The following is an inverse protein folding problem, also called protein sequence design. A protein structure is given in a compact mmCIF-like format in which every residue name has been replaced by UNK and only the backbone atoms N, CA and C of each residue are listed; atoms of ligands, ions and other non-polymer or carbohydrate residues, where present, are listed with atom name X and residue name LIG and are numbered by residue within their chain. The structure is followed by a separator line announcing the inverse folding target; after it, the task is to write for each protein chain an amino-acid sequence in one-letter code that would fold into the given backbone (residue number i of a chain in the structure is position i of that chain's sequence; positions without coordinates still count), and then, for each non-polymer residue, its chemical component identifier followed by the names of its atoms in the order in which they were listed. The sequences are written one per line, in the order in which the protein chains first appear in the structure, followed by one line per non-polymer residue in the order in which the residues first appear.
data_IF_788746425256
#
_entry.id   IF_788746425256
#
_cell.length_a   1.000
_cell.length_b   1.000
_cell.length_c   1.000
_cell.angle_alpha   90.00
_cell.angle_beta   90.00
_cell.angle_gamma   90.00
#
_symmetry.space_group_name_H-M   'P 1'
#
loop_
_entity.id
_entity.type
_entity.pdbx_description
1 polymer ?
#
# COMPACT_ATOMS: atom_id res chain seq x y z
N UNK A 1 -42.05 -5.08 19.15
CA UNK A 1 -43.01 -5.55 18.59
C UNK A 1 -41.90 -6.23 17.51
N UNK A 2 -42.22 -7.44 16.91
CA UNK A 2 -43.17 -8.27 16.43
C UNK A 2 -43.31 -9.31 17.31
N UNK A 3 -44.97 -10.37 17.03
CA UNK A 3 -45.23 -11.19 17.71
C UNK A 3 -45.45 -12.56 17.11
N UNK A 4 -45.16 -13.57 17.77
CA UNK A 4 -45.46 -14.73 17.90
C UNK A 4 -45.68 -15.74 16.50
N UNK A 5 -45.30 -16.62 16.17
CA UNK A 5 -46.30 -17.59 15.81
C UNK A 5 -45.35 -19.37 16.03
N UNK A 6 -45.99 -19.87 15.58
CA UNK A 6 -46.25 -21.07 16.75
C UNK A 6 -46.62 -22.52 15.60
N UNK A 7 -45.36 -23.31 15.33
CA UNK A 7 -46.27 -24.67 14.74
C UNK A 7 -44.75 -25.43 14.37
N UNK A 8 -44.22 -26.28 15.48
CA UNK A 8 -44.14 -27.53 15.08
C UNK A 8 -44.94 -29.19 15.28
N UNK A 9 -45.19 -29.56 14.50
CA UNK A 9 -46.36 -30.86 14.18
C UNK A 9 -45.21 -31.71 15.06
N UNK A 10 -45.81 -32.72 16.35
CA UNK A 10 -45.68 -34.11 16.41
C UNK A 10 -45.68 -35.05 15.81
N UNK A 11 -45.18 -36.09 15.58
CA UNK A 11 -45.35 -37.40 15.64
C UNK A 11 -44.43 -38.30 16.45
N UNK A 12 -44.70 -38.92 17.16
CA UNK A 12 -44.40 -40.07 17.41
C UNK A 12 -43.81 -40.62 18.94
N UNK A 13 -44.20 -41.19 20.50
CA UNK A 13 -44.07 -42.12 20.72
C UNK A 13 -42.89 -42.55 21.98
N UNK A 14 -42.94 -42.89 22.74
CA UNK A 14 -42.85 -42.62 24.40
C UNK A 14 -41.81 -43.80 24.81
N UNK A 15 -41.22 -43.17 26.04
CA UNK A 15 -40.75 -43.63 27.09
C UNK A 15 -39.83 -43.35 28.22
N UNK A 16 -39.62 -42.50 29.22
CA UNK A 16 -39.09 -42.18 30.21
C UNK A 16 -37.33 -42.42 30.41
N UNK A 17 -36.82 -41.36 31.33
CA UNK A 17 -36.91 -40.21 31.74
C UNK A 17 -35.77 -39.32 31.90
N UNK A 18 -35.21 -38.52 31.72
CA UNK A 18 -34.82 -37.08 32.19
C UNK A 18 -34.53 -37.18 33.27
N UNK A 19 -33.56 -37.20 34.07
CA UNK A 19 -32.57 -36.44 35.75
C UNK A 19 -31.04 -36.64 34.67
N UNK A 20 -30.89 -35.63 33.42
CA UNK A 20 -29.34 -35.56 33.28
C UNK A 20 -29.14 -33.88 33.54
N UNK A 21 -29.06 -33.78 35.07
CA UNK A 21 -28.25 -32.39 34.84
C UNK A 21 -27.80 -31.06 34.40
N UNK A 22 -29.05 -30.09 34.03
CA UNK A 22 -28.78 -28.35 34.15
C UNK A 22 -28.01 -27.87 34.90
N UNK A 23 -26.96 -28.45 35.70
CA UNK A 23 -25.58 -27.72 36.10
C UNK A 23 -24.49 -27.89 35.19
N UNK A 24 -24.93 -29.54 34.27
CA UNK A 24 -23.85 -29.42 32.96
C UNK A 24 -23.11 -28.17 32.10
N UNK A 25 -24.48 -28.01 31.54
CA UNK A 25 -25.62 -27.25 30.47
C UNK A 25 -24.62 -25.29 30.67
N UNK A 26 -24.82 -24.85 32.00
CA UNK A 26 -24.55 -23.80 33.02
C UNK A 26 -22.93 -23.87 33.24
N UNK A 27 -21.92 -25.00 33.53
CA UNK A 27 -20.64 -25.40 33.42
C UNK A 27 -19.92 -25.22 32.10
N UNK A 28 -20.53 -25.61 31.05
CA UNK A 28 -20.01 -25.32 29.58
C UNK A 28 -20.18 -23.97 28.93
N UNK A 29 -21.40 -23.66 29.24
CA UNK A 29 -21.65 -22.10 28.78
C UNK A 29 -20.69 -21.22 29.64
N UNK A 30 -20.72 -21.47 31.08
CA UNK A 30 -18.97 -20.23 31.58
C UNK A 30 -18.09 -20.90 30.93
N UNK A 31 -17.72 -21.74 31.08
CA UNK A 31 -16.45 -22.47 30.12
C UNK A 31 -16.30 -21.56 28.91
N UNK A 32 -17.26 -21.86 28.03
CA UNK A 32 -17.63 -21.00 26.56
C UNK A 32 -17.14 -19.93 26.68
N UNK A 33 -18.04 -19.15 27.79
CA UNK A 33 -17.97 -17.98 28.05
C UNK A 33 -16.82 -17.08 28.22
N UNK A 34 -15.88 -18.27 28.58
CA UNK A 34 -15.03 -17.50 29.84
C UNK A 34 -13.47 -18.18 28.64
N UNK A 35 -13.78 -19.08 27.89
CA UNK A 35 -12.75 -19.39 26.76
C UNK A 35 -12.97 -18.99 25.26
N UNK A 36 -14.47 -18.21 25.28
CA UNK A 36 -14.49 -16.80 24.03
C UNK A 36 -14.11 -15.39 24.63
N UNK A 37 -14.07 -15.13 25.85
CA UNK A 37 -13.77 -13.69 26.41
C UNK A 37 -12.32 -13.94 26.57
N UNK A 38 -11.39 -15.11 26.25
CA UNK A 38 -10.06 -14.83 26.83
C UNK A 38 -9.49 -15.09 25.26
N UNK A 39 -10.34 -14.96 24.00
CA UNK A 39 -9.96 -14.71 22.88
C UNK A 39 -10.17 -13.34 22.73
N UNK A 40 -9.76 -12.85 22.85
CA UNK A 40 -9.78 -11.26 22.81
C UNK A 40 -8.89 -11.25 21.58
N UNK A 41 -9.01 -10.79 20.59
CA UNK A 41 -7.43 -10.55 19.62
C UNK A 41 -6.34 -10.30 20.30
N UNK A 42 -5.71 -11.29 20.03
CA UNK A 42 -4.18 -10.05 20.51
C UNK A 42 -4.48 -9.39 19.65
N UNK A 43 -3.84 -8.10 20.49
CA UNK A 43 -3.50 -6.45 19.35
C UNK A 43 -2.82 -6.94 18.53
N UNK A 44 -2.82 -7.02 17.46
CA UNK A 44 -1.98 -7.10 16.14
C UNK A 44 -0.78 -6.32 16.45
N UNK A 45 0.19 -6.96 16.77
CA UNK A 45 1.68 -6.87 17.04
C UNK A 45 1.67 -5.90 15.55
N UNK A 46 1.34 -4.48 15.51
CA UNK A 46 1.47 -3.71 14.24
C UNK A 46 3.44 -3.70 14.00
N UNK A 47 3.91 -4.11 14.96
CA UNK A 47 5.62 -3.91 15.05
C UNK A 47 6.16 -5.36 14.35
N UNK A 48 6.96 -5.26 13.44
CA UNK A 48 7.73 -6.66 13.53
C UNK A 48 8.88 -6.37 13.83
N UNK A 49 9.05 -5.64 14.98
CA UNK A 49 10.40 -5.08 15.97
C UNK A 49 9.98 -4.41 17.23
N UNK A 50 10.64 -4.90 18.52
CA UNK A 50 10.85 -4.06 19.46
C UNK A 50 12.28 -3.20 19.13
N UNK A 51 11.86 -2.16 19.19
CA UNK A 51 13.10 -0.71 19.84
C UNK A 51 12.66 0.08 20.93
N UNK A 52 13.68 1.25 20.87
CA UNK A 52 13.16 2.22 21.78
C UNK A 52 12.57 3.19 21.32
N UNK A 53 11.47 3.62 21.27
CA UNK A 53 10.21 4.79 20.91
C UNK A 53 11.48 6.10 21.27
N UNK A 54 11.12 6.46 19.98
CA UNK A 54 11.90 7.97 20.15
C UNK A 54 10.78 8.81 20.79
N UNK A 55 11.42 10.15 21.10
CA UNK A 55 10.26 11.14 21.37
C UNK A 55 9.64 11.71 20.32
N UNK A 56 10.35 12.03 19.34
CA UNK A 56 9.45 11.83 18.29
C UNK A 56 9.07 11.49 17.48
N UNK A 57 8.83 10.28 17.70
CA UNK A 57 7.59 9.28 17.40
C UNK A 57 6.41 9.54 17.87
N UNK A 58 5.92 10.28 18.80
CA UNK A 58 4.50 10.97 19.04
C UNK A 58 4.39 12.35 18.15
N UNK A 59 3.06 12.36 17.70
CA UNK A 59 2.76 13.27 17.07
C UNK A 59 2.48 14.88 17.76
N UNK A 60 2.33 14.48 19.38
CA UNK A 60 2.02 15.90 20.31
C UNK A 60 3.48 15.82 21.28
N UNK A 61 4.24 16.67 21.44
CA UNK A 61 5.21 16.55 22.28
C UNK A 61 5.10 17.88 23.26
N UNK A 62 5.15 17.43 24.55
CA UNK A 62 4.96 18.54 25.75
C UNK A 62 5.99 19.80 25.43
N UNK A 63 5.59 20.34 25.21
CA UNK A 63 6.28 22.02 25.17
C UNK A 63 7.58 22.36 26.66
N UNK A 64 8.55 21.61 26.93
CA UNK A 64 8.90 21.86 28.18
C UNK A 64 9.88 22.97 28.17
N UNK A 65 9.89 24.13 28.86
CA UNK A 65 10.70 25.30 28.41
C UNK A 65 12.22 24.98 28.48
N UNK A 66 12.94 24.23 28.90
CA UNK A 66 14.50 23.85 28.32
C UNK A 66 14.93 23.24 27.05
N UNK A 67 14.13 23.04 25.66
CA UNK A 67 14.75 22.68 24.21
C UNK A 67 14.95 23.59 23.56
N UNK A 68 15.20 24.96 24.05
CA UNK A 68 15.71 26.33 23.56
C UNK A 68 17.26 26.23 22.88
N UNK A 69 17.75 25.56 23.84
CA UNK A 69 19.49 25.19 23.91
C UNK A 69 20.04 24.08 22.85
N UNK A 70 19.77 24.02 21.66
CA UNK A 70 20.69 23.47 20.16
C UNK A 70 20.00 23.51 19.04
N UNK A 71 20.12 24.32 18.31
CA UNK A 71 19.94 24.46 17.39
C UNK A 71 21.33 24.06 16.53
N UNK A 72 22.29 23.04 15.97
CA UNK A 72 23.11 23.60 15.06
C UNK A 72 22.60 24.48 13.62
N UNK A 73 22.73 25.18 13.17
CA UNK A 73 24.17 25.66 12.85
C UNK A 73 24.30 25.23 11.60
N UNK A 74 24.41 26.11 10.56
CA UNK A 74 24.15 25.98 9.13
C UNK A 74 24.98 24.95 8.46
N UNK A 75 24.04 24.38 7.63
CA UNK A 75 25.01 23.81 6.44
C UNK A 75 24.89 23.97 5.33
N UNK A 76 25.97 24.10 4.38
CA UNK A 76 25.58 24.85 3.08
C UNK A 76 25.23 24.29 2.13
N UNK A 77 24.78 24.32 1.27
CA UNK A 77 24.26 23.97 -0.27
C UNK A 77 23.37 23.17 -0.76
N UNK A 78 22.48 22.95 -1.11
CA UNK A 78 21.34 22.78 -2.35
C UNK A 78 20.40 23.58 -2.49
N UNK A 79 20.10 24.46 -3.60
CA UNK A 79 19.36 25.27 -4.16
C UNK A 79 17.89 25.51 -3.77
N UNK A 80 17.84 26.81 -3.72
CA UNK A 80 16.20 27.29 -3.34
C UNK A 80 15.12 26.01 -3.63
N UNK A 81 14.30 25.67 -2.98
CA UNK A 81 13.09 25.80 -3.31
C UNK A 81 12.20 26.44 -1.88
N UNK A 82 11.03 27.65 -2.86
CA UNK A 82 10.84 28.46 -1.70
C UNK A 82 9.57 28.27 -0.77
N UNK A 83 10.21 28.19 0.70
CA UNK A 83 9.98 27.89 2.29
C UNK A 83 8.69 28.92 2.27
N UNK A 84 7.43 28.21 1.92
CA UNK A 84 5.92 28.63 2.02
C UNK A 84 5.89 28.38 3.94
N UNK A 85 6.69 28.59 4.84
CA UNK A 85 6.05 28.99 5.88
C UNK A 85 5.09 29.43 6.55
N UNK A 86 3.89 28.50 6.95
CA UNK A 86 2.85 28.55 7.30
C UNK A 86 2.76 28.55 8.81
N UNK A 87 2.08 29.73 9.15
CA UNK A 87 2.12 30.02 11.08
C UNK A 87 2.15 28.80 11.42
N UNK A 88 3.01 28.57 13.04
CA UNK A 88 2.84 27.23 14.03
C UNK A 88 1.56 27.86 14.37
N UNK A 89 0.73 27.24 14.70
CA UNK A 89 -0.54 27.65 15.72
C UNK A 89 0.07 27.25 17.05
N UNK A 90 0.13 28.44 17.72
CA UNK A 90 0.74 28.55 19.02
C UNK A 90 -0.58 27.54 19.93
N UNK A 91 -0.36 26.46 20.80
CA UNK A 91 -0.63 25.71 21.24
C UNK A 91 -1.61 26.23 22.36
N UNK A 92 -2.55 26.08 23.05
CA UNK A 92 -3.57 26.84 24.16
C UNK A 92 -3.03 26.01 25.26
N UNK A 93 -2.26 24.61 25.58
CA UNK A 93 -2.22 24.00 26.72
C UNK A 93 -0.66 23.47 26.32
N UNK A 94 0.21 24.38 26.24
CA UNK A 94 1.70 23.51 26.39
C UNK A 94 2.23 22.52 25.52
N UNK A 95 1.73 22.01 24.62
CA UNK A 95 1.73 21.32 23.48
C UNK A 95 2.28 21.34 21.97
N UNK A 96 3.32 20.83 21.50
CA UNK A 96 3.28 21.13 20.40
C UNK A 96 2.84 19.64 19.18
N UNK A 97 1.78 20.06 18.75
CA UNK A 97 1.54 18.86 17.81
C UNK A 97 1.62 18.74 16.35
N UNK A 98 2.64 18.31 15.78
CA UNK A 98 2.48 17.91 14.27
C UNK A 98 2.93 16.34 13.57
N UNK A 99 1.78 16.89 12.20
CA UNK A 99 2.06 15.36 11.65
C UNK A 99 2.41 15.60 10.44
N UNK A 100 4.28 14.92 10.68
CA UNK A 100 4.94 15.03 9.51
C UNK A 100 4.91 13.79 8.56
N UNK A 101 4.76 14.07 7.42
CA UNK A 101 4.30 13.20 5.97
C UNK A 101 5.57 13.47 5.23
N UNK A 102 6.27 12.02 5.03
CA UNK A 102 7.49 12.01 4.25
C UNK A 102 6.70 11.65 2.59
N UNK A 103 7.44 12.47 1.21
CA UNK A 103 6.48 12.52 0.26
C UNK A 103 7.86 12.06 0.04
N UNK A 104 7.85 10.79 -0.97
CA UNK A 104 8.88 10.25 -2.03
C UNK A 104 8.33 10.16 -3.01
N UNK A 105 8.87 11.03 -4.07
CA UNK A 105 8.39 10.90 -5.47
C UNK A 105 9.00 11.32 -6.55
N UNK A 106 9.04 11.07 -7.86
CA UNK A 106 10.01 12.02 -8.93
C UNK A 106 9.71 13.40 -9.07
N UNK A 107 10.79 13.98 -9.39
CA UNK A 107 10.79 15.26 -9.50
C UNK A 107 10.30 15.24 -10.93
N UNK A 108 10.84 14.81 -12.02
CA UNK A 108 10.57 14.62 -13.37
C UNK A 108 9.43 14.42 -13.50
N UNK A 109 8.96 15.13 -14.64
CA UNK A 109 7.38 15.12 -14.96
C UNK A 109 7.36 14.42 -16.14
N UNK A 110 8.26 13.38 -16.40
CA UNK A 110 7.90 12.30 -17.14
C UNK A 110 7.46 11.28 -16.65
N UNK A 111 7.13 11.04 -15.13
CA UNK A 111 6.40 10.36 -14.85
C UNK A 111 5.22 10.95 -14.12
N UNK A 112 4.00 10.69 -14.26
CA UNK A 112 2.48 11.06 -14.46
C UNK A 112 1.96 11.02 -12.89
N UNK A 113 2.44 10.58 -11.45
CA UNK A 113 2.64 10.37 -10.30
C UNK A 113 3.91 10.96 -9.90
N UNK A 114 4.42 12.54 -10.35
CA UNK A 114 5.74 12.93 -10.06
C UNK A 114 5.01 14.12 -9.02
N UNK A 115 5.96 14.51 -8.34
CA UNK A 115 5.91 15.67 -7.13
C UNK A 115 5.53 16.84 -7.84
N UNK A 116 5.70 17.56 -8.77
CA UNK A 116 5.60 18.38 -9.28
C UNK A 116 3.68 18.48 -9.65
N UNK A 117 2.94 17.13 -10.00
CA UNK A 117 1.84 17.35 -10.20
C UNK A 117 1.12 16.24 -9.18
N UNK A 118 2.05 15.91 -8.13
CA UNK A 118 1.02 15.30 -6.95
C UNK A 118 0.86 16.59 -6.27
N UNK A 119 1.61 17.34 -5.86
CA UNK A 119 1.56 18.91 -4.58
C UNK A 119 0.42 19.17 -5.33
N UNK A 120 -0.51 19.84 -5.99
CA UNK A 120 -1.57 20.44 -6.15
C UNK A 120 -2.97 19.38 -5.36
N UNK A 121 -2.70 18.03 -5.62
CA UNK A 121 -3.82 17.18 -5.13
C UNK A 121 -3.50 16.74 -3.79
N UNK A 122 -2.42 17.21 -3.14
CA UNK A 122 -2.34 17.42 -1.88
C UNK A 122 -2.15 18.79 -0.80
N UNK A 123 -2.17 19.58 -1.53
CA UNK A 123 -2.88 20.98 -1.31
C UNK A 123 -4.39 20.96 -0.93
N UNK A 124 -4.85 20.48 -1.91
CA UNK A 124 -6.32 20.24 -2.10
C UNK A 124 -7.11 19.10 -0.84
N UNK A 125 -6.15 18.39 -0.82
CA UNK A 125 -6.55 17.21 0.29
C UNK A 125 -6.35 18.23 1.58
N UNK A 126 -5.38 18.95 1.93
CA UNK A 126 -5.13 19.40 3.72
C UNK A 126 -6.32 20.15 3.18
N UNK A 127 -6.31 21.15 2.39
CA UNK A 127 -7.74 21.66 2.39
C UNK A 127 -9.06 21.12 2.97
N UNK A 128 -9.41 19.81 2.44
CA UNK A 128 -10.06 19.24 2.59
C UNK A 128 -10.28 18.34 4.38
N UNK A 129 -9.00 18.28 4.40
CA UNK A 129 -8.88 17.91 5.64
C UNK A 129 -9.22 18.86 7.08
N UNK A 130 -8.41 20.34 6.28
CA UNK A 130 -9.49 21.46 7.55
C UNK A 130 -10.31 21.29 7.56
N UNK A 131 -11.44 21.83 6.32
CA UNK A 131 -13.05 22.04 6.32
C UNK A 131 -13.58 21.16 7.23
N UNK A 132 -13.41 19.72 7.12
CA UNK A 132 -14.12 18.76 7.59
C UNK A 132 -13.78 18.54 8.66
N UNK A 133 -12.57 18.89 9.35
CA UNK A 133 -12.26 18.49 10.60
C UNK A 133 -11.62 17.42 11.45
N UNK A 134 -10.99 16.65 10.36
CA UNK A 134 -10.79 15.07 10.39
C UNK A 134 -9.28 15.23 10.77
N UNK A 135 -8.39 16.04 10.57
CA UNK A 135 -7.73 16.52 11.41
C UNK A 135 -7.86 17.93 12.53
N UNK A 136 -7.67 17.60 13.78
CA UNK A 136 -7.51 18.79 14.94
C UNK A 136 -6.66 20.03 14.19
N UNK A 137 -7.22 21.22 14.49
CA UNK A 137 -6.97 22.13 14.11
C UNK A 137 -5.21 22.46 14.68
N UNK A 138 -5.25 22.58 15.73
CA UNK A 138 -4.24 22.60 16.63
C UNK A 138 -3.03 21.84 16.65
N UNK A 139 -3.51 20.76 15.14
CA UNK A 139 -2.18 19.52 14.95
C UNK A 139 -1.70 20.55 13.11
N UNK A 140 -0.40 20.30 13.24
CA UNK A 140 0.30 21.12 11.65
C UNK A 140 0.64 20.03 11.40
N UNK A 141 0.14 20.60 9.58
CA UNK A 141 0.51 19.10 9.07
C UNK A 141 1.77 19.56 8.00
N UNK A 142 2.94 19.08 8.06
CA UNK A 142 4.10 19.18 7.65
C UNK A 142 4.50 18.30 6.30
N UNK A 143 4.60 18.34 5.22
CA UNK A 143 5.28 17.57 4.50
C UNK A 143 6.38 17.77 4.08
N UNK A 144 7.05 16.79 3.71
CA UNK A 144 8.53 16.71 3.44
C UNK A 144 9.14 15.83 2.24
N UNK A 145 9.55 16.56 1.24
CA UNK A 145 9.28 16.23 -0.10
C UNK A 145 10.67 15.57 -0.34
N UNK A 146 10.90 14.29 -1.00
CA UNK A 146 12.53 13.86 -1.37
C UNK A 146 12.02 13.00 -2.89
N UNK A 147 12.84 13.56 -3.40
CA UNK A 147 13.11 13.39 -5.30
C UNK A 147 13.84 11.95 -5.19
N UNK A 148 13.31 10.77 -5.57
CA UNK A 148 13.63 9.42 -5.72
C UNK A 148 14.26 9.36 -7.27
N UNK A 149 14.06 10.14 -7.98
CA UNK A 149 14.42 10.19 -9.28
C UNK A 149 13.93 8.59 -10.12
N UNK A 150 12.74 7.81 -9.18
CA UNK A 150 12.35 6.48 -9.62
C UNK A 150 13.66 5.38 -9.65
N UNK A 151 14.66 5.75 -8.57
CA UNK A 151 15.97 4.90 -8.64
C UNK A 151 15.32 4.27 -6.97
N UNK A 152 15.31 2.82 -7.17
CA UNK A 152 15.38 1.77 -5.88
C UNK A 152 16.26 2.19 -4.66
N UNK A 153 17.86 2.48 -4.63
CA UNK A 153 18.75 2.91 -3.97
C UNK A 153 18.57 4.62 -3.20
N UNK A 154 18.25 5.32 -4.48
CA UNK A 154 17.97 6.52 -4.13
C UNK A 154 16.60 6.34 -3.09
N UNK A 155 15.49 6.05 -3.82
CA UNK A 155 14.37 5.75 -2.74
C UNK A 155 14.41 5.80 -1.31
N UNK A 156 15.10 3.78 -1.15
CA UNK A 156 15.60 3.97 0.03
C UNK A 156 16.17 4.87 0.82
N UNK A 157 17.03 5.93 0.41
CA UNK A 157 18.01 6.70 1.60
C UNK A 157 16.93 7.68 2.14
N UNK A 158 16.28 8.04 0.91
CA UNK A 158 15.50 9.13 1.00
C UNK A 158 14.35 8.39 2.14
N UNK A 159 13.39 7.63 2.38
CA UNK A 159 13.03 6.99 3.14
C UNK A 159 13.66 6.88 4.43
N UNK A 160 15.24 6.63 4.60
CA UNK A 160 15.39 6.36 5.68
C UNK A 160 15.75 8.06 6.11
N UNK A 161 16.31 9.04 5.41
CA UNK A 161 16.16 10.10 6.16
C UNK A 161 15.13 11.05 6.15
N UNK A 162 14.51 10.66 5.70
CA UNK A 162 12.48 11.00 5.87
C UNK A 162 12.13 10.41 7.53
N UNK A 163 12.41 9.31 7.70
CA UNK A 163 12.15 8.57 9.11
C UNK A 163 13.19 8.77 10.39
N UNK A 164 14.60 9.25 9.65
CA UNK A 164 15.52 9.25 10.59
C UNK A 164 15.35 10.34 11.76
N UNK A 165 16.40 10.40 12.73
CA UNK A 165 15.94 11.18 14.03
C UNK A 165 15.71 12.81 13.69
N UNK A 166 16.55 13.05 11.93
CA UNK A 166 16.10 14.65 12.17
C UNK A 166 14.77 14.84 11.55
N UNK A 167 14.06 14.35 10.76
CA UNK A 167 12.90 14.48 10.34
C UNK A 167 11.73 13.72 10.75
N UNK A 168 12.10 12.49 11.61
CA UNK A 168 10.81 11.75 12.57
C UNK A 168 9.86 11.58 11.51
N UNK A 169 9.67 11.30 10.64
CA UNK A 169 8.35 11.50 9.72
C UNK A 169 7.21 9.92 10.08
N UNK A 170 5.80 10.13 10.18
CA UNK A 170 4.96 9.29 11.10
C UNK A 170 4.59 8.35 9.63
N UNK A 171 4.36 8.98 8.74
CA UNK A 171 4.05 8.47 6.86
C UNK A 171 4.57 8.60 5.79
N UNK A 172 4.80 7.22 5.15
CA UNK A 172 5.36 8.06 3.57
C UNK A 172 4.07 7.88 2.75
N UNK A 173 3.95 8.61 1.88
CA UNK A 173 3.60 8.97 1.05
C UNK A 173 4.16 8.24 -0.40
N UNK A 174 4.00 7.68 -1.38
CA UNK A 174 5.13 7.08 -2.40
C UNK A 174 5.67 5.96 -1.78
N UNK A 175 6.64 5.50 -2.81
CA UNK A 175 6.77 5.93 -3.72
C UNK A 175 6.48 5.66 -5.02
N UNK A 176 5.91 6.14 -6.15
CA UNK A 176 5.51 6.29 -7.11
C UNK A 176 5.64 5.25 -8.58
N UNK A 177 6.99 4.82 -8.63
CA UNK A 177 7.58 3.58 -9.25
C UNK A 177 7.49 2.64 -8.28
N UNK A 178 7.38 1.69 -9.39
CA UNK A 178 7.08 0.20 -8.79
C UNK A 178 8.75 -0.38 -8.10
N UNK A 179 9.75 -0.84 -8.62
CA UNK A 179 10.73 -0.79 -8.18
C UNK A 179 11.78 0.45 -7.40
N UNK A 180 11.19 1.37 -7.19
CA UNK A 180 11.21 2.85 -5.90
C UNK A 180 11.04 2.53 -4.74
N UNK A 181 9.41 1.47 -4.97
CA UNK A 181 8.39 1.05 -4.23
C UNK A 181 8.31 0.02 -3.07
N UNK A 182 9.13 -1.16 -4.05
CA UNK A 182 9.49 -2.47 -3.35
C UNK A 182 10.29 -2.16 -2.36
N UNK A 183 11.66 -1.60 -2.36
CA UNK A 183 12.76 -1.71 -0.85
C UNK A 183 11.88 -0.76 0.13
N UNK A 184 11.30 0.49 -0.27
CA UNK A 184 10.61 1.47 0.67
C UNK A 184 9.68 0.51 1.76
N UNK A 185 8.72 -0.03 0.83
CA UNK A 185 7.49 -0.73 1.34
C UNK A 185 8.25 -1.97 2.39
N UNK A 186 8.99 -2.96 1.50
CA UNK A 186 9.82 -3.84 2.49
C UNK A 186 10.55 -3.38 4.27
N UNK A 187 11.14 -1.88 3.94
CA UNK A 187 11.68 -1.73 5.56
C UNK A 187 10.92 -1.16 5.75
N UNK A 188 9.59 -0.55 5.62
CA UNK A 188 8.79 -0.05 6.68
C UNK A 188 8.40 -0.39 7.70
N UNK A 189 8.01 -2.05 7.43
CA UNK A 189 7.79 -3.03 9.00
C UNK A 189 8.61 -2.69 9.90
N UNK A 190 10.02 -2.15 9.58
CA UNK A 190 10.93 -2.08 10.84
C UNK A 190 11.31 -0.85 10.97
N UNK A 191 10.75 0.42 10.59
CA UNK A 191 10.78 1.81 10.86
C UNK A 191 9.94 1.88 12.44
N UNK A 192 10.37 1.82 13.34
CA UNK A 192 10.05 2.31 14.44
C UNK A 192 9.45 0.98 14.92
N UNK A 193 8.80 1.00 16.11
CA UNK A 193 8.36 -0.33 16.69
C UNK A 193 7.05 -0.87 16.06
N UNK A 194 6.44 -0.25 15.62
CA UNK A 194 4.87 -0.65 15.12
C UNK A 194 4.88 -0.20 13.21
N UNK A 195 6.00 -0.43 12.94
CA UNK A 195 6.57 0.23 11.54
C UNK A 195 5.69 1.70 11.34
N UNK A 196 6.29 1.77 9.82
CA UNK A 196 5.49 3.50 9.36
C UNK A 196 4.41 2.41 8.39
N UNK A 197 3.61 3.43 8.23
CA UNK A 197 2.46 3.29 7.18
C UNK A 197 3.06 3.69 5.97
N UNK A 198 2.98 3.01 4.29
CA UNK A 198 3.06 3.47 3.40
C UNK A 198 2.04 3.71 2.49
N UNK A 199 1.62 4.87 1.91
CA UNK A 199 0.51 4.89 1.13
C UNK A 199 0.85 4.96 -0.28
N UNK A 200 0.43 4.70 -1.03
CA UNK A 200 1.14 4.93 -2.52
C UNK A 200 -0.68 4.94 -3.53
N UNK A 201 -0.70 5.70 -4.54
CA UNK A 201 -1.37 5.49 -5.50
C UNK A 201 -0.87 4.51 -6.30
N UNK A 202 0.46 4.00 -6.42
CA UNK A 202 1.33 2.91 -7.09
C UNK A 202 0.58 1.38 -6.91
N UNK A 203 2.45 0.89 -7.16
CA UNK A 203 2.19 -0.69 -6.83
C UNK A 203 1.49 -1.08 -7.38
N UNK A 204 2.01 -1.64 -8.85
CA UNK A 204 1.16 -1.79 -9.86
C UNK A 204 1.37 -3.27 -10.37
N UNK A 205 2.86 -4.11 -9.75
CA UNK A 205 3.16 -4.94 -9.96
C UNK A 205 2.35 -6.25 -9.13
N UNK A 206 2.06 -7.93 -8.95
CA UNK A 206 0.89 -8.45 -8.36
C UNK A 206 1.44 -9.19 -7.12
N UNK A 207 3.11 -8.53 -7.13
CA UNK A 207 3.24 -8.92 -5.78
C UNK A 207 2.99 -7.86 -4.84
N UNK A 208 2.38 -6.73 -4.78
CA UNK A 208 1.79 -5.63 -3.62
C UNK A 208 0.39 -6.14 -3.57
N UNK A 209 -0.18 -7.05 -4.16
CA UNK A 209 -1.24 -7.60 -4.02
C UNK A 209 -1.34 -8.52 -3.23
N UNK A 210 -0.46 -9.55 -3.10
CA UNK A 210 -0.03 -10.39 -1.79
C UNK A 210 -0.62 -10.31 -0.49
N UNK A 211 -0.78 -11.04 0.27
CA UNK A 211 -1.52 -10.78 1.82
C UNK A 211 -0.49 -9.91 2.50
N UNK A 212 -1.04 -9.30 3.33
CA UNK A 212 -0.27 -8.08 3.93
C UNK A 212 -0.74 -8.10 5.40
N UNK A 213 -1.62 -9.43 6.13
CA UNK A 213 -1.91 -9.56 7.42
C UNK A 213 -1.16 -9.57 8.23
N UNK A 214 -0.44 -9.98 8.04
CA UNK A 214 0.90 -10.67 9.16
C UNK A 214 2.15 -9.62 8.86
N UNK A 215 3.06 -9.62 10.07
CA UNK A 215 4.46 -8.80 10.16
C UNK A 215 5.39 -9.57 9.33
N UNK A 216 4.89 -11.01 8.60
CA UNK A 216 6.21 -11.62 8.44
C UNK A 216 6.02 -11.14 6.75
N UNK A 217 4.78 -10.57 6.11
CA UNK A 217 4.05 -10.36 5.12
C UNK A 217 5.53 -9.68 4.45
N UNK A 218 5.80 -9.22 2.76
CA UNK A 218 7.11 -8.43 2.59
C UNK A 218 6.06 -7.10 2.53
N UNK A 219 5.31 -6.85 2.53
CA UNK A 219 4.73 -5.51 2.27
C UNK A 219 3.49 -5.52 3.38
N UNK A 220 4.19 -5.87 4.07
CA UNK A 220 2.53 -5.26 5.69
C UNK A 220 2.48 -4.06 5.97
N UNK A 221 3.24 -3.09 5.79
CA UNK A 221 2.89 -1.37 6.01
C UNK A 221 1.97 -1.23 4.83
N UNK A 222 2.24 -1.81 3.62
CA UNK A 222 2.05 -1.10 2.32
C UNK A 222 0.34 -1.25 2.08
N UNK A 223 -0.21 0.16 2.21
CA UNK A 223 -1.56 0.82 1.73
C UNK A 223 -1.69 0.54 -0.21
N UNK A 224 -2.08 0.41 -0.47
CA UNK A 224 -2.34 1.13 -2.24
C UNK A 224 -3.65 1.82 -2.24
N UNK A 225 -4.09 2.56 -2.51
CA UNK A 225 -5.50 3.13 -2.45
C UNK A 225 -5.56 3.61 -4.87
N UNK A 226 -4.73 3.15 -5.20
CA UNK A 226 -5.03 2.78 -6.57
C UNK A 226 -5.77 1.44 -6.55
N UNK A 227 -6.30 2.15 -8.06
CA UNK A 227 -7.87 0.75 -8.16
C UNK A 227 -7.17 -0.06 -9.37
N UNK A 228 -6.39 -0.13 -9.63
CA UNK A 228 -5.67 -0.64 -10.93
C UNK A 228 -4.41 -1.06 -11.07
N UNK A 229 -4.12 -2.69 -10.59
CA UNK A 229 -2.64 -3.72 -10.75
C UNK A 229 -2.61 -4.05 -11.96
N UNK A 230 -1.47 -4.60 -12.34
CA UNK A 230 -1.34 -5.78 -13.33
C UNK A 230 -2.15 -6.67 -13.55
N UNK A 231 -2.64 -7.55 -12.08
CA UNK A 231 -2.77 -8.52 -11.29
C UNK A 231 -4.25 -8.54 -12.00
N UNK A 232 -5.15 -7.43 -11.50
CA UNK A 232 -6.42 -6.87 -11.96
C UNK A 232 -6.14 -6.87 -14.18
N UNK A 233 -5.30 -6.14 -14.34
CA UNK A 233 -5.62 -5.66 -15.78
C UNK A 233 -5.28 -7.60 -16.36
N UNK A 234 -4.70 -8.39 -16.01
CA UNK A 234 -4.49 -10.34 -16.46
C UNK A 234 -5.64 -10.65 -16.10
N UNK A 235 -6.56 -10.35 -15.12
CA UNK A 235 -7.93 -10.92 -15.15
C UNK A 235 -8.64 -10.33 -15.96
N UNK A 236 -8.94 -9.17 -16.28
CA UNK A 236 -9.49 -8.38 -17.56
C UNK A 236 -9.31 -9.33 -18.50
N UNK A 237 -8.16 -9.30 -19.13
CA UNK A 237 -7.71 -10.08 -20.25
C UNK A 237 -8.37 -11.59 -20.36
N UNK A 238 -8.39 -12.38 -19.36
CA UNK A 238 -8.74 -13.48 -19.12
C UNK A 238 -10.35 -13.65 -19.73
N UNK A 239 -10.83 -12.61 -19.13
CA UNK A 239 -12.51 -12.88 -19.18
C UNK A 239 -12.65 -12.43 -20.15
N UNK A 240 -12.25 -11.30 -20.96
CA UNK A 240 -12.13 -11.12 -22.22
C UNK A 240 -12.02 -12.08 -23.47
N UNK A 241 -10.80 -13.23 -22.98
CA UNK A 241 -10.38 -13.97 -23.94
C UNK A 241 -10.78 -15.02 -23.58
N UNK A 242 -11.80 -15.83 -22.36
CA UNK A 242 -12.87 -16.30 -22.31
C UNK A 242 -14.25 -15.98 -22.72
N UNK A 243 -14.27 -14.69 -22.54
CA UNK A 243 -15.76 -14.24 -23.61
C UNK A 243 -15.69 -14.40 -25.37
N UNK A 244 -14.38 -14.07 -25.99
CA UNK A 244 -14.43 -14.66 -27.24
C UNK A 244 -14.63 -15.77 -27.46
N UNK A 245 -14.16 -16.79 -26.93
CA UNK A 245 -13.34 -18.16 -26.92
C UNK A 245 -12.31 -17.82 -27.42
N UNK A 246 -10.90 -17.70 -27.62
CA UNK A 246 -9.91 -17.42 -27.56
C UNK A 246 -8.86 -18.58 -26.89
N UNK A 247 -8.17 -19.37 -27.87
CA UNK A 247 -7.63 -20.31 -27.18
C UNK A 247 -5.80 -20.24 -26.93
N UNK A 248 -5.69 -19.52 -28.08
CA UNK A 248 -4.29 -18.72 -27.92
C UNK A 248 -3.70 -17.22 -28.58
N UNK A 249 -3.06 -16.61 -27.13
CA UNK A 249 -2.45 -15.14 -27.35
C UNK A 249 -1.36 -15.04 -27.74
N UNK A 250 -0.72 -14.01 -28.83
CA UNK A 250 0.53 -13.71 -29.05
C UNK A 250 0.20 -12.28 -28.22
N UNK A 251 1.13 -11.86 -27.61
CA UNK A 251 1.64 -9.96 -26.75
C UNK A 251 3.06 -10.01 -26.93
N UNK A 252 2.80 -8.59 -27.93
CA UNK A 252 4.08 -8.11 -28.17
C UNK A 252 4.31 -6.95 -27.26
N UNK A 253 5.49 -6.96 -26.61
CA UNK A 253 5.44 -5.45 -25.67
C UNK A 253 7.49 -5.10 -25.89
N UNK A 254 7.43 -4.44 -25.45
CA UNK A 254 8.60 -3.06 -25.58
C UNK A 254 8.64 -3.31 -23.57
N UNK A 255 10.20 -3.68 -23.30
CA UNK A 255 10.23 -3.81 -21.67
C UNK A 255 10.17 -2.68 -21.12
N UNK A 256 10.92 -1.78 -21.72
CA UNK A 256 11.06 0.02 -21.19
C UNK A 256 9.69 0.33 -21.11
N UNK A 257 8.46 0.08 -21.97
CA UNK A 257 7.56 1.09 -22.61
C UNK A 257 6.48 1.44 -20.93
N UNK A 258 5.44 2.22 -20.75
CA UNK A 258 4.92 2.73 -19.90
C UNK A 258 5.48 3.40 -18.84
N UNK A 259 6.98 3.95 -19.24
CA UNK A 259 8.00 4.72 -17.68
C UNK A 259 7.22 5.56 -17.18
N UNK A 260 6.39 6.28 -17.91
CA UNK A 260 5.12 7.40 -17.14
C UNK A 260 4.46 6.90 -16.20
N UNK A 261 4.26 5.60 -16.18
CA UNK A 261 3.11 4.70 -15.03
C UNK A 261 3.63 4.49 -14.06
N UNK A 262 4.92 3.51 -13.89
CA UNK A 262 5.56 2.87 -13.18
C UNK A 262 6.72 2.90 -12.86
N UNK A 263 7.96 3.36 -13.81
CA UNK A 263 8.54 3.56 -13.90
C UNK A 263 9.76 2.87 -14.84
N UNK A 264 11.06 2.07 -14.48
CA UNK A 264 11.77 1.32 -15.27
C UNK A 264 11.12 0.32 -15.34
N UNK A 265 11.22 -0.37 -16.49
CA UNK A 265 10.44 -1.57 -17.07
C UNK A 265 8.81 -2.07 -16.56
N UNK A 266 8.29 -1.21 -16.78
CA UNK A 266 6.92 -1.22 -16.49
C UNK A 266 6.23 -2.30 -17.69
N UNK A 267 6.41 -2.12 -19.01
CA UNK A 267 6.05 -2.64 -19.74
C UNK A 267 6.50 -4.20 -19.16
N UNK A 268 7.47 -4.49 -19.02
CA UNK A 268 8.12 -6.22 -18.57
C UNK A 268 7.24 -6.79 -17.20
N UNK A 269 7.27 -5.74 -16.29
CA UNK A 269 6.25 -5.94 -15.51
C UNK A 269 5.41 -6.46 -15.49
N UNK A 270 4.36 -5.71 -16.65
CA UNK A 270 2.87 -5.95 -16.35
C UNK A 270 2.90 -7.08 -17.57
N UNK A 271 3.57 -7.40 -18.21
CA UNK A 271 3.35 -8.96 -19.29
C UNK A 271 4.39 -9.80 -18.42
N UNK A 272 4.91 -9.76 -17.52
CA UNK A 272 5.59 -10.92 -16.54
C UNK A 272 4.06 -11.08 -15.69
N UNK A 273 3.56 -10.32 -15.38
CA UNK A 273 2.14 -10.77 -14.83
C UNK A 273 1.02 -11.47 -15.47
N UNK A 274 0.81 -10.72 -17.13
CA UNK A 274 0.42 -10.97 -17.30
C UNK A 274 0.59 -12.65 -17.73
N UNK A 275 1.33 -13.15 -18.15
CA UNK A 275 2.33 -14.67 -18.04
C UNK A 275 1.48 -15.43 -17.10
N UNK A 276 1.67 -15.07 -16.07
CA UNK A 276 1.90 -15.97 -15.08
C UNK A 276 0.42 -16.02 -14.70
N UNK A 277 -0.23 -15.14 -14.83
CA UNK A 277 -1.84 -15.07 -14.72
C UNK A 277 -2.51 -16.25 -15.97
N UNK A 278 -1.93 -16.18 -17.16
CA UNK A 278 -2.33 -16.75 -17.88
C UNK A 278 -2.07 -18.35 -18.22
N UNK A 279 -0.74 -18.55 -17.40
CA UNK A 279 -0.57 -20.21 -16.57
C UNK A 279 -1.52 -20.84 -15.96
N UNK A 280 -1.45 -19.94 -15.01
CA UNK A 280 -3.00 -20.34 -14.04
C UNK A 280 -4.31 -20.88 -14.35
N UNK A 281 -4.23 -20.07 -15.89
CA UNK A 281 -5.65 -20.22 -16.76
C UNK A 281 -5.58 -21.43 -17.72
N UNK A 282 -4.34 -22.09 -17.85
CA UNK A 282 -3.86 -22.59 -18.80
C UNK A 282 -4.51 -22.12 -20.36
N UNK A 283 -4.13 -20.99 -20.43
CA UNK A 283 -4.29 -19.85 -21.65
C UNK A 283 -2.50 -20.32 -22.70
N UNK A 284 -2.78 -20.86 -23.34
CA UNK A 284 -1.94 -20.96 -24.28
C UNK A 284 -1.07 -19.49 -25.09
N UNK A 285 -0.02 -18.97 -24.55
CA UNK A 285 0.44 -17.52 -24.64
C UNK A 285 1.94 -18.04 -25.59
N UNK A 286 2.40 -16.66 -26.35
CA UNK A 286 3.57 -16.91 -26.68
C UNK A 286 4.07 -15.26 -26.62
N UNK A 287 5.04 -14.85 -25.48
CA UNK A 287 5.45 -13.54 -25.06
C UNK A 287 6.56 -13.36 -26.01
N UNK A 288 6.79 -12.29 -27.05
CA UNK A 288 7.58 -11.55 -27.55
C UNK A 288 8.23 -9.67 -27.01
N UNK A 289 9.08 -9.98 -26.82
CA UNK A 289 9.88 -8.44 -26.32
C UNK A 289 10.69 -8.06 -27.77
N UNK A 290 9.96 -6.57 -28.38
CA UNK A 290 10.35 -6.01 -28.87
C UNK A 290 11.96 -5.47 -28.64
N UNK A 291 12.65 -5.06 -27.94
CA UNK A 291 13.59 -4.85 -27.55
C UNK A 291 14.93 -5.51 -28.53
N UNK A 292 14.41 -6.58 -28.50
CA UNK A 292 15.38 -8.03 -29.22
C UNK A 292 15.23 -7.97 -30.81
N UNK A 293 14.35 -7.19 -31.48
CA UNK A 293 14.11 -7.35 -32.71
C UNK A 293 14.61 -6.37 -33.35
N UNK A 294 15.72 -6.56 -33.48
CA UNK A 294 16.58 -5.82 -34.70
C UNK A 294 16.51 -5.75 -35.94
N UNK A 295 14.85 -6.46 -36.47
CA UNK A 295 14.92 -6.39 -37.62
C UNK A 295 12.74 -5.53 -37.56
N UNK A 296 12.53 -5.15 -38.98
CA UNK A 296 10.83 -4.67 -38.82
C UNK A 296 9.74 -5.59 -38.10
N UNK A 297 9.27 -4.34 -37.63
CA UNK A 297 8.15 -5.35 -36.63
C UNK A 297 6.96 -6.08 -37.42
N UNK A 298 7.27 -5.65 -38.65
CA UNK A 298 6.01 -6.34 -39.40
C UNK A 298 6.82 -8.04 -40.57
N UNK A 299 8.36 -8.19 -40.13
CA UNK A 299 8.61 -9.36 -40.37
C UNK A 299 8.48 -10.31 -38.95
N UNK A 300 8.56 -9.58 -38.28
CA UNK A 300 8.73 -10.05 -36.36
C UNK A 300 6.93 -10.48 -36.48
N UNK A 301 6.15 -9.80 -36.64
CA UNK A 301 4.29 -10.21 -36.96
C UNK A 301 4.60 -11.55 -37.57
N UNK A 302 4.68 -11.61 -39.17
CA UNK A 302 4.92 -12.47 -40.21
C UNK A 302 4.91 -13.47 -39.34
N UNK A 303 6.30 -13.37 -39.07
CA UNK A 303 6.85 -14.82 -38.39
C UNK A 303 6.16 -15.45 -36.80
N UNK A 304 5.77 -14.29 -36.22
CA UNK A 304 5.12 -15.13 -34.95
C UNK A 304 3.52 -15.19 -35.55
N UNK A 305 3.08 -14.35 -36.19
CA UNK A 305 2.01 -14.87 -36.06
C UNK A 305 0.78 -15.15 -37.53
N UNK A 306 1.76 -15.19 -38.51
CA UNK A 306 1.48 -15.31 -39.58
C UNK A 306 1.53 -16.88 -40.31
N UNK A 307 2.11 -17.61 -39.22
CA UNK A 307 2.02 -19.15 -39.45
C UNK A 307 0.79 -20.14 -38.75
N UNK A 308 0.77 -19.33 -37.59
CA UNK A 308 -0.24 -20.24 -36.57
C UNK A 308 -0.66 -19.88 -35.68
N UNK A 309 -1.39 -18.59 -36.48
CA UNK A 309 -2.50 -17.90 -35.43
C UNK A 309 -3.50 -17.21 -36.84
N UNK A 310 -3.33 -17.27 -37.85
CA UNK A 310 -4.18 -16.79 -39.22
C UNK A 310 -4.89 -17.98 -39.05
N UNK A 311 -6.18 -18.50 -38.89
CA UNK A 311 -6.81 -19.51 -39.02
C UNK A 311 -6.80 -19.45 -40.50
N UNK A 312 -7.06 -20.76 -41.45
CA UNK A 312 -7.96 -21.00 -42.52
C UNK A 312 -9.16 -20.56 -42.39
#
# INVERSE_FOLDING_TARGET
MCTRTSRCYWFGGPGWKKVLCYRCVCTLFVLFVLGVVVLLPTPVECGCRRLAQKPCEAICVRTSAALNRRLPGNVPGYGAADNVSFPVASSIDGWTCELRIVVIMPANTSVEASLPRVQPALEKAEGFIRREGIIPADVAIRWIPFDDRCEQARATVMAMDGTGSDSCGHLILGPSCDFALAPVARIARYIYNDGIPVITGAGYTFDFEEPKTHCENEFHMLIRTGLVSFKRMAFFMIELIRHFKWNRVVYFYERQSYYNVAGPQTGHLLMNTMAEFFRHENITYSPFSTDSARTNLTESLKEKVGLSYASK
#
